data_IF_178424933700
#
_entry.id   IF_178424933700
#
_cell.length_a   1.000
_cell.length_b   1.000
_cell.length_c   1.000
_cell.angle_alpha   90.00
_cell.angle_beta   90.00
_cell.angle_gamma   90.00
#
_symmetry.space_group_name_H-M   'P 1'
#
loop_
_entity.id
_entity.type
_entity.pdbx_description
1 polymer ?
#
# COMPACT_ATOMS: atom_id res chain seq x y z
N UNK A 1 2.34 -7.87 14.05
CA UNK A 1 3.52 -7.48 13.21
C UNK A 1 2.69 -8.18 11.83
N UNK A 2 2.45 -7.40 10.75
CA UNK A 2 2.09 -8.36 9.44
C UNK A 2 2.94 -8.41 8.58
N UNK A 3 3.11 -9.68 7.94
CA UNK A 3 4.21 -9.16 6.77
C UNK A 3 3.98 -9.05 5.47
N UNK A 4 4.84 -8.27 5.29
CA UNK A 4 4.69 -7.83 3.36
C UNK A 4 5.18 -9.05 2.74
N UNK A 5 4.74 -9.79 2.01
CA UNK A 5 4.58 -10.29 1.31
C UNK A 5 5.19 -10.06 0.05
N UNK A 6 6.70 -10.17 -0.94
CA UNK A 6 6.98 -9.71 -1.68
C UNK A 6 6.31 -10.37 -3.05
N UNK A 7 5.67 -9.99 -3.99
CA UNK A 7 5.12 -10.35 -5.11
C UNK A 7 5.91 -9.72 -6.65
N UNK A 8 6.47 -8.99 -6.16
CA UNK A 8 7.95 -8.77 -7.34
C UNK A 8 8.57 -7.67 -7.18
N UNK A 9 9.56 -7.22 -7.82
CA UNK A 9 10.70 -6.49 -7.46
C UNK A 9 10.54 -5.11 -7.10
N UNK A 10 9.36 -4.79 -7.52
CA UNK A 10 8.16 -3.27 -7.66
C UNK A 10 6.87 -3.23 -6.40
N UNK A 11 6.75 -5.06 -6.17
CA UNK A 11 5.24 -4.84 -5.93
C UNK A 11 5.34 -5.68 -4.32
N UNK A 12 4.07 -5.70 -3.36
CA UNK A 12 4.53 -6.00 -2.68
C UNK A 12 3.18 -6.75 -1.71
N UNK A 13 2.63 -7.53 -1.61
CA UNK A 13 1.42 -7.58 -0.50
C UNK A 13 1.07 -6.94 0.62
N UNK A 14 0.41 -6.63 1.45
CA UNK A 14 0.06 -6.47 3.28
C UNK A 14 -1.12 -6.13 2.84
N UNK A 15 -1.98 -7.52 3.87
CA UNK A 15 -2.95 -7.60 4.24
C UNK A 15 -4.27 -7.95 3.01
N UNK A 16 -4.02 -8.21 2.37
CA UNK A 16 -5.10 -8.45 0.64
C UNK A 16 -4.52 -7.24 0.15
N UNK A 17 -4.12 -5.85 0.57
CA UNK A 17 -3.79 -4.72 -0.51
C UNK A 17 -2.36 -4.78 -1.24
N UNK A 18 -2.15 -4.26 -2.30
CA UNK A 18 -1.16 -4.29 -3.14
C UNK A 18 -0.08 -3.12 -2.84
N UNK A 19 0.93 -2.55 -2.45
CA UNK A 19 2.07 -1.67 -2.51
C UNK A 19 2.47 -1.83 -3.70
N UNK A 20 2.40 -0.70 -4.75
CA UNK A 20 3.65 -0.63 -5.69
C UNK A 20 4.52 0.64 -5.33
N UNK A 21 5.62 -0.03 -5.51
CA UNK A 21 7.34 1.14 -5.23
C UNK A 21 7.26 1.72 -6.36
N UNK A 22 7.49 3.09 -6.63
CA UNK A 22 7.99 3.66 -7.52
C UNK A 22 9.55 4.35 -7.18
N UNK A 23 10.51 3.87 -7.67
CA UNK A 23 11.78 4.25 -7.25
C UNK A 23 11.96 5.54 -7.62
N UNK A 24 12.72 6.36 -7.11
CA UNK A 24 13.23 7.91 -6.71
C UNK A 24 14.00 7.57 -8.19
N UNK A 25 13.51 8.58 -9.16
CA UNK A 25 14.27 9.00 -10.09
C UNK A 25 14.80 10.12 -10.46
N UNK A 26 15.78 10.66 -11.93
CA UNK A 26 16.44 11.82 -12.02
C UNK A 26 14.95 13.11 -12.01
N UNK A 27 14.12 12.82 -12.61
CA UNK A 27 12.90 13.44 -12.66
C UNK A 27 11.89 13.30 -11.60
N UNK A 28 11.44 12.42 -10.79
CA UNK A 28 11.00 12.16 -9.63
C UNK A 28 11.57 12.01 -8.05
N UNK A 29 12.18 13.33 -7.42
CA UNK A 29 13.04 13.16 -6.41
C UNK A 29 12.75 12.02 -4.85
N UNK A 30 11.34 11.80 -5.15
CA UNK A 30 10.55 10.72 -4.14
C UNK A 30 10.18 10.04 -4.70
N UNK A 31 10.92 8.53 -3.81
CA UNK A 31 10.17 7.32 -3.73
C UNK A 31 8.18 7.33 -3.22
N UNK A 32 7.69 6.98 -4.08
CA UNK A 32 6.54 6.68 -3.97
C UNK A 32 5.90 5.55 -4.13
N UNK A 33 4.75 5.39 -3.00
CA UNK A 33 4.19 3.95 -2.62
C UNK A 33 2.75 3.71 -3.01
N UNK A 34 2.53 3.18 -4.33
CA UNK A 34 0.91 3.29 -4.71
C UNK A 34 0.04 2.43 -3.86
N UNK A 35 -0.94 2.57 -3.43
CA UNK A 35 -1.91 1.28 -2.75
C UNK A 35 -3.05 1.00 -3.50
N UNK A 36 -3.19 -0.14 -3.83
CA UNK A 36 -3.79 -1.07 -4.41
C UNK A 36 -5.13 -1.72 -3.48
N UNK A 37 -6.09 -2.06 -3.94
CA UNK A 37 -7.20 -3.19 -3.75
C UNK A 37 -7.90 -3.36 -4.93
N UNK A 38 -7.50 -4.54 -5.18
CA UNK A 38 -7.85 -4.99 -6.71
C UNK A 38 -7.58 -3.98 -8.05
N UNK A 39 -8.84 -3.52 -8.54
CA UNK A 39 -8.53 -2.09 -9.32
C UNK A 39 -8.61 -0.53 -9.02
N UNK A 40 -9.00 -0.55 -8.10
CA UNK A 40 -8.94 0.46 -6.96
C UNK A 40 -7.90 0.72 -6.48
N UNK A 41 -7.13 1.45 -6.81
CA UNK A 41 -5.97 2.83 -6.69
C UNK A 41 -6.62 3.58 -5.45
N UNK A 42 -5.71 4.09 -4.37
CA UNK A 42 -5.94 4.97 -3.16
C UNK A 42 -5.13 6.11 -3.58
N UNK A 43 -4.03 5.59 -4.32
CA UNK A 43 -3.08 6.92 -4.58
C UNK A 43 -1.81 6.76 -4.01
N UNK A 44 -1.09 8.16 -4.22
CA UNK A 44 0.45 7.66 -3.70
C UNK A 44 0.71 8.37 -2.22
N UNK A 45 1.93 7.36 -1.88
CA UNK A 45 2.13 8.27 -0.54
C UNK A 45 3.79 8.21 -0.37
N UNK A 46 4.71 9.18 0.04
CA UNK A 46 5.81 8.91 -0.23
C UNK A 46 6.36 8.27 1.01
N UNK A 47 5.86 7.46 1.70
CA UNK A 47 6.73 6.20 2.35
C UNK A 47 6.25 4.81 2.53
N UNK A 48 6.62 4.20 2.46
CA UNK A 48 6.66 2.46 2.78
C UNK A 48 5.28 2.55 3.91
N UNK A 49 6.49 3.22 5.35
CA UNK A 49 5.33 3.11 6.55
C UNK A 49 4.13 3.49 6.51
N UNK A 50 4.40 5.05 5.82
CA UNK A 50 2.94 5.55 5.37
C UNK A 50 1.34 4.37 4.73
N UNK A 51 2.09 3.82 3.74
CA UNK A 51 1.02 2.57 3.31
C UNK A 51 0.60 2.16 4.03
N UNK A 52 1.82 1.21 4.72
CA UNK A 52 1.26 -0.11 6.00
C UNK A 52 0.22 0.63 6.60
N UNK A 53 0.36 1.97 7.45
CA UNK A 53 -0.71 2.55 8.22
C UNK A 53 -2.14 2.63 7.71
N UNK A 54 -1.65 3.52 6.79
CA UNK A 54 -3.39 3.38 5.45
C UNK A 54 -3.65 2.52 5.58
N UNK A 55 -3.21 1.44 5.08
CA UNK A 55 -4.02 0.21 4.69
C UNK A 55 -4.02 -0.61 6.43
N UNK A 56 -4.03 -0.79 7.34
CA UNK A 56 -4.21 -0.88 8.72
C UNK A 56 -5.15 -0.36 9.62
N UNK A 57 -5.87 1.09 8.79
CA UNK A 57 -6.66 2.12 9.02
C UNK A 57 -8.11 1.79 7.66
N UNK A 58 -7.63 1.39 6.74
CA UNK A 58 -8.80 1.20 6.20
C UNK A 58 -8.65 -0.68 6.07
N UNK A 59 -8.14 -1.41 6.44
CA UNK A 59 -8.18 -2.82 6.88
C UNK A 59 -9.55 -2.85 8.23
N UNK A 60 -9.70 -1.92 9.07
CA UNK A 60 -9.82 -2.06 10.31
C UNK A 60 -11.48 -1.32 9.69
N UNK A 61 -11.37 -0.56 8.94
CA UNK A 61 -12.62 0.37 8.61
C UNK A 61 -13.13 -1.02 7.47
N UNK A 62 -12.65 -1.56 7.12
CA UNK A 62 -13.45 -2.61 6.10
C UNK A 62 -13.80 -4.09 6.96
N UNK A 63 -13.51 -3.88 7.92
CA UNK A 63 -13.49 -5.24 9.04
C UNK A 63 -14.65 -4.83 10.08
N UNK A 64 -14.59 -3.79 9.95
CA UNK A 64 -15.65 -2.77 11.55
C UNK A 64 -16.81 -2.59 10.40
N UNK A 65 -17.05 -2.11 8.90
CA UNK A 65 -18.04 -2.25 8.42
C UNK A 65 -18.58 -3.53 7.38
N UNK A 66 -17.56 -4.37 7.92
CA UNK A 66 -18.35 -5.76 7.15
C UNK A 66 -19.18 -6.55 8.36
N UNK A 67 -19.12 -5.93 9.24
CA UNK A 67 -19.95 -6.63 10.57
C UNK A 67 -21.52 -6.13 11.03
N UNK A 68 -21.74 -5.23 10.15
CA UNK A 68 -22.70 -4.41 9.98
C UNK A 68 -24.05 -5.10 9.14
#
# INVERSE_FOLDING_TARGET
MHALTIISRHSSAYRGFVITHRPRTAINPIARYEVFLGEQSFGLLDAQALATGFIDQLYIERKTGAAA
#
